data_IF_662210075199
#
_entry.id   IF_662210075199
#
_cell.length_a   1.000
_cell.length_b   1.000
_cell.length_c   1.000
_cell.angle_alpha   90.00
_cell.angle_beta   90.00
_cell.angle_gamma   90.00
#
_symmetry.space_group_name_H-M   'P 1'
#
loop_
_entity.id
_entity.type
_entity.pdbx_description
1 polymer ?
#
# COMPACT_ATOMS: atom_id res chain seq x y z
N UNK A 1 14.31 43.92 -46.90
CA UNK A 1 13.83 44.01 -48.58
C UNK A 1 13.15 42.29 -47.66
N UNK A 2 11.68 42.56 -46.69
CA UNK A 2 10.38 42.49 -48.00
C UNK A 2 10.24 40.86 -48.34
N UNK A 3 9.36 39.98 -47.66
CA UNK A 3 7.83 40.59 -48.30
C UNK A 3 6.72 39.98 -47.30
N UNK A 4 5.92 40.58 -47.11
CA UNK A 4 4.48 40.30 -46.03
C UNK A 4 3.85 39.41 -47.19
N UNK A 5 3.32 38.50 -46.54
CA UNK A 5 1.34 38.02 -46.91
C UNK A 5 1.27 37.44 -46.11
N UNK A 6 -0.58 37.34 -45.28
CA UNK A 6 -1.63 38.20 -46.30
C UNK A 6 -2.54 37.40 -45.91
N UNK A 7 -3.25 37.17 -44.57
CA UNK A 7 -4.93 37.25 -44.39
C UNK A 7 -5.15 35.65 -44.90
N UNK A 8 -5.89 35.09 -43.52
CA UNK A 8 -7.44 34.69 -43.41
C UNK A 8 -8.23 34.28 -42.22
N UNK A 9 -8.97 35.06 -41.87
CA UNK A 9 -9.27 35.11 -40.94
C UNK A 9 -10.93 34.33 -41.31
N UNK A 10 -11.03 33.21 -40.64
CA UNK A 10 -12.62 32.57 -41.08
C UNK A 10 -13.71 32.61 -39.71
N UNK A 11 -14.38 33.34 -40.16
CA UNK A 11 -15.31 33.75 -39.37
C UNK A 11 -16.17 32.45 -38.42
N UNK A 12 -16.27 32.03 -37.21
CA UNK A 12 -16.75 30.88 -36.55
C UNK A 12 -18.10 31.44 -36.55
N UNK A 13 -18.79 30.55 -37.34
CA UNK A 13 -20.67 30.66 -37.00
C UNK A 13 -21.00 29.96 -35.74
N UNK A 14 -22.10 31.14 -35.31
CA UNK A 14 -22.70 31.10 -34.01
C UNK A 14 -23.87 29.93 -34.15
N UNK A 15 -23.09 28.41 -33.23
CA UNK A 15 -24.03 27.65 -33.82
C UNK A 15 -25.21 27.22 -32.29
N UNK A 16 -26.54 28.08 -32.49
CA UNK A 16 -27.31 27.94 -31.33
C UNK A 16 -27.09 26.80 -30.42
N UNK A 17 -27.11 27.23 -29.22
CA UNK A 17 -26.91 26.13 -28.04
C UNK A 17 -28.33 25.83 -27.79
N UNK A 18 -28.59 24.76 -28.00
CA UNK A 18 -29.78 24.22 -27.64
C UNK A 18 -29.93 23.51 -26.42
N UNK A 19 -30.48 23.86 -25.59
CA UNK A 19 -30.94 24.24 -23.87
C UNK A 19 -31.87 22.48 -23.58
N UNK A 20 -30.24 21.97 -23.24
CA UNK A 20 -30.59 20.60 -22.24
C UNK A 20 -31.87 20.64 -21.27
N UNK A 21 -32.65 19.64 -20.71
CA UNK A 21 -33.47 19.37 -20.03
C UNK A 21 -32.91 19.64 -18.94
N UNK A 22 -33.67 20.38 -17.72
CA UNK A 22 -33.23 20.16 -16.21
C UNK A 22 -33.45 18.95 -15.74
N UNK A 23 -32.42 18.33 -15.39
CA UNK A 23 -32.28 16.93 -14.76
C UNK A 23 -33.08 17.12 -13.24
N UNK A 24 -33.62 16.91 -13.15
CA UNK A 24 -34.68 16.96 -11.43
C UNK A 24 -34.16 16.08 -10.29
N UNK A 25 -33.20 16.61 -9.64
CA UNK A 25 -32.57 15.75 -8.17
C UNK A 25 -33.75 15.16 -7.03
N UNK A 26 -33.52 14.05 -7.06
CA UNK A 26 -34.01 13.47 -5.88
C UNK A 26 -33.48 12.25 -5.55
N UNK A 27 -32.71 11.94 -5.00
CA UNK A 27 -32.07 10.19 -4.74
C UNK A 27 -31.35 11.04 -3.36
N UNK A 28 -31.53 10.85 -2.38
CA UNK A 28 -30.79 10.62 -1.21
C UNK A 28 -30.04 10.05 -1.04
N UNK A 29 -28.38 10.18 -0.88
CA UNK A 29 -27.61 10.03 -0.20
C UNK A 29 -27.85 9.22 0.72
N UNK A 30 -27.54 7.45 0.95
CA UNK A 30 -27.76 6.60 2.30
C UNK A 30 -26.13 7.25 2.92
N UNK A 31 -26.42 7.91 3.90
CA UNK A 31 -24.92 7.85 4.69
C UNK A 31 -24.83 6.79 4.79
N UNK A 32 -23.85 6.18 4.09
CA UNK A 32 -22.92 4.66 4.50
C UNK A 32 -22.00 5.29 5.75
N UNK A 33 -23.17 4.12 6.77
CA UNK A 33 -22.83 4.21 8.50
C UNK A 33 -21.10 3.94 8.58
N UNK A 34 -20.56 5.10 9.13
CA UNK A 34 -19.40 5.39 9.67
C UNK A 34 -19.35 3.55 10.41
N UNK A 35 -18.80 2.49 10.11
CA UNK A 35 -18.46 1.68 10.98
C UNK A 35 -17.80 1.90 11.95
N UNK A 36 -18.63 1.41 13.17
CA UNK A 36 -18.12 1.64 14.24
C UNK A 36 -16.56 1.11 14.23
N UNK A 37 -15.47 1.66 14.64
CA UNK A 37 -14.23 1.33 15.02
C UNK A 37 -14.33 0.83 16.22
N UNK A 38 -14.00 -0.45 16.20
CA UNK A 38 -14.05 -1.31 17.43
C UNK A 38 -12.75 -0.80 18.23
N UNK A 39 -12.56 -0.27 19.42
CA UNK A 39 -11.77 -0.26 20.20
C UNK A 39 -10.36 -1.23 20.62
N UNK A 40 -11.08 -2.49 19.56
CA UNK A 40 -10.10 -4.08 20.21
C UNK A 40 -9.79 -4.19 18.98
N UNK A 41 -9.61 -3.59 17.78
CA UNK A 41 -8.69 -4.12 16.65
C UNK A 41 -7.25 -4.23 16.65
N UNK A 42 -6.68 -5.26 16.49
CA UNK A 42 -5.36 -4.93 16.47
C UNK A 42 -4.17 -4.18 16.33
N UNK A 43 -3.63 -3.60 16.87
CA UNK A 43 -2.53 -2.14 17.08
C UNK A 43 -1.06 -2.60 16.75
N UNK A 44 -0.73 -2.10 15.83
CA UNK A 44 0.64 -1.92 15.08
C UNK A 44 1.53 -0.80 15.59
N UNK A 45 2.72 -0.83 15.04
CA UNK A 45 3.26 0.28 14.24
C UNK A 45 4.66 0.01 13.62
N UNK A 46 5.32 1.52 12.87
CA UNK A 46 5.92 1.34 11.71
C UNK A 46 7.17 1.31 12.65
N UNK A 47 8.05 -0.01 12.39
CA UNK A 47 8.91 -0.54 12.70
C UNK A 47 10.40 0.38 12.18
N UNK A 48 10.27 0.25 10.47
CA UNK A 48 11.50 1.21 10.19
C UNK A 48 10.88 0.96 8.64
N UNK A 49 11.19 2.15 7.74
CA UNK A 49 10.87 2.32 6.70
C UNK A 49 11.61 2.31 5.77
N UNK A 50 11.80 1.65 4.25
CA UNK A 50 13.12 1.53 3.26
C UNK A 50 12.28 1.89 1.83
N UNK A 51 12.90 2.51 1.42
CA UNK A 51 12.98 2.71 -0.57
C UNK A 51 14.78 2.07 -0.90
N UNK A 52 14.20 1.93 -2.11
CA UNK A 52 15.47 1.71 -2.83
C UNK A 52 15.28 2.80 -3.91
N UNK A 53 16.05 3.66 -4.45
CA UNK A 53 15.54 4.32 -5.12
C UNK A 53 15.97 4.08 -6.66
N UNK A 54 16.54 3.01 -7.41
CA UNK A 54 16.66 2.24 -8.26
C UNK A 54 16.56 0.71 -8.77
N UNK A 55 16.45 0.28 -9.66
CA UNK A 55 16.69 -1.14 -9.56
C UNK A 55 18.10 -1.72 -9.11
N UNK A 56 17.92 -2.82 -8.67
CA UNK A 56 19.51 -3.63 -7.95
C UNK A 56 20.12 -2.27 -7.02
N UNK A 57 20.19 -0.92 -6.64
CA UNK A 57 20.26 -0.09 -5.68
C UNK A 57 20.37 -0.44 -4.23
N UNK A 58 21.13 -0.33 -3.85
CA UNK A 58 21.23 -0.38 -2.28
C UNK A 58 19.86 0.09 -2.02
N UNK A 59 18.98 -0.35 -0.69
CA UNK A 59 18.16 0.25 0.27
C UNK A 59 18.59 1.17 1.24
N UNK A 60 17.65 2.06 1.12
CA UNK A 60 18.32 3.22 2.43
C UNK A 60 17.16 3.09 2.87
N UNK A 61 17.76 3.51 4.42
CA UNK A 61 16.63 3.18 5.40
C UNK A 61 16.32 4.94 5.53
N UNK A 62 15.22 4.89 5.81
CA UNK A 62 14.50 6.86 6.08
C UNK A 62 13.84 6.90 6.97
N UNK A 63 13.55 7.78 7.93
CA UNK A 63 13.00 8.57 9.22
C UNK A 63 11.68 8.57 9.03
N UNK A 64 11.08 8.87 7.91
CA UNK A 64 9.21 9.33 6.87
C UNK A 64 9.68 9.03 5.76
N UNK A 65 8.44 8.37 4.92
CA UNK A 65 8.68 8.82 3.85
C UNK A 65 7.05 9.43 3.39
N UNK A 66 7.05 10.18 1.88
CA UNK A 66 5.64 10.40 2.24
C UNK A 66 4.86 9.09 1.03
N UNK A 67 3.83 8.25 0.44
CA UNK A 67 3.08 7.63 0.11
C UNK A 67 2.33 8.36 -0.65
N UNK A 68 1.71 8.75 -2.10
CA UNK A 68 1.34 8.88 -3.59
C UNK A 68 0.60 7.50 -3.90
N UNK A 69 -0.15 7.83 -4.04
CA UNK A 69 -1.42 6.83 -4.80
C UNK A 69 -0.55 5.94 -5.67
N UNK A 70 0.72 6.90 -6.66
CA UNK A 70 1.37 5.89 -7.41
C UNK A 70 2.37 4.91 -6.74
N UNK A 71 2.64 5.07 -5.24
CA UNK A 71 3.23 4.79 -4.84
C UNK A 71 4.32 5.53 -3.97
N UNK A 72 5.70 5.34 -3.20
CA UNK A 72 6.58 5.81 -2.20
C UNK A 72 7.32 7.00 -3.01
N UNK A 73 7.27 7.92 -2.21
CA UNK A 73 8.49 8.76 -2.78
C UNK A 73 9.54 8.56 -2.59
N UNK A 74 10.58 8.47 -3.83
CA UNK A 74 12.00 7.96 -3.77
C UNK A 74 12.37 6.60 -4.28
N UNK A 75 11.13 5.76 -3.77
CA UNK A 75 11.09 4.32 -4.34
C UNK A 75 11.26 3.95 -6.10
N UNK A 76 11.90 3.53 -6.45
CA UNK A 76 11.98 2.94 -7.79
C UNK A 76 10.35 2.01 -8.79
N UNK A 77 9.99 1.60 -7.50
CA UNK A 77 8.46 1.29 -8.35
C UNK A 77 7.87 2.51 -8.57
N UNK A 78 7.85 3.71 -7.81
CA UNK A 78 7.20 4.58 -8.42
C UNK A 78 7.72 5.43 -9.78
N UNK A 79 9.28 5.35 -9.86
CA UNK A 79 9.73 6.09 -10.60
C UNK A 79 9.76 5.42 -12.19
N UNK A 80 8.99 4.33 -11.87
CA UNK A 80 8.89 3.53 -13.09
C UNK A 80 10.07 2.65 -12.88
N UNK A 81 11.08 2.35 -12.39
CA UNK A 81 12.06 1.57 -12.52
C UNK A 81 12.25 0.37 -11.91
N UNK A 82 11.63 -0.01 -11.42
CA UNK A 82 11.02 -1.06 -10.71
C UNK A 82 11.57 -2.51 -11.83
N UNK A 83 12.29 -3.52 -10.90
CA UNK A 83 12.85 -4.94 -12.01
C UNK A 83 11.99 -5.94 -12.44
N UNK A 84 10.12 -5.54 -11.75
CA UNK A 84 8.92 -6.06 -11.65
C UNK A 84 8.13 -5.14 -12.66
N UNK A 85 8.17 -4.40 -13.38
CA UNK A 85 7.31 -3.37 -13.73
C UNK A 85 5.77 -3.50 -14.13
N UNK A 86 5.49 -4.80 -14.43
CA UNK A 86 3.82 -5.18 -14.75
C UNK A 86 3.47 -5.86 -13.71
N UNK A 87 4.29 -6.31 -12.56
CA UNK A 87 3.94 -6.87 -11.26
C UNK A 87 4.32 -5.84 -10.06
N UNK A 88 4.53 -4.50 -9.98
CA UNK A 88 4.65 -3.50 -8.92
C UNK A 88 4.05 -3.65 -7.90
N UNK A 89 4.33 -3.18 -6.96
CA UNK A 89 3.51 -2.62 -5.77
C UNK A 89 3.68 -0.87 -5.44
N UNK A 90 2.65 -0.32 -5.31
CA UNK A 90 2.60 1.25 -4.78
C UNK A 90 3.18 1.57 -3.72
N UNK A 91 2.96 0.45 -2.65
CA UNK A 91 3.61 0.09 -1.30
C UNK A 91 3.40 -1.30 -0.74
N UNK A 92 4.54 -1.81 -0.96
CA UNK A 92 4.61 -3.01 0.19
C UNK A 92 5.25 -2.77 1.61
N UNK A 93 4.65 -3.89 2.44
CA UNK A 93 4.21 -4.18 3.81
C UNK A 93 5.10 -5.68 3.72
N UNK A 94 5.95 -5.58 5.47
CA UNK A 94 6.36 -6.95 5.74
C UNK A 94 6.29 -7.11 7.39
N UNK A 95 6.13 -7.64 8.09
CA UNK A 95 6.17 -8.10 9.35
C UNK A 95 7.63 -8.16 9.99
N UNK A 96 7.63 -7.51 11.57
CA UNK A 96 9.26 -6.97 11.76
C UNK A 96 9.68 -8.68 12.57
N UNK A 97 8.23 -9.36 13.09
CA UNK A 97 8.67 -10.27 13.99
C UNK A 97 8.94 -11.57 12.86
N UNK A 98 8.49 -11.56 11.13
CA UNK A 98 8.72 -11.90 10.26
C UNK A 98 10.50 -12.00 9.96
N UNK A 99 10.86 -11.05 10.24
CA UNK A 99 12.25 -10.45 9.91
C UNK A 99 13.08 -11.20 10.96
N UNK A 100 12.60 -10.50 12.65
CA UNK A 100 13.33 -11.16 13.43
C UNK A 100 13.59 -12.69 13.61
N UNK A 101 12.54 -13.48 13.42
CA UNK A 101 12.14 -14.93 13.29
C UNK A 101 13.22 -15.11 12.23
N UNK A 102 13.45 -14.57 11.11
CA UNK A 102 14.61 -15.38 9.80
C UNK A 102 16.00 -15.31 10.55
N UNK A 103 16.58 -13.69 11.66
CA UNK A 103 17.14 -13.60 11.87
C UNK A 103 18.00 -15.05 13.13
N UNK A 104 16.78 -14.95 13.61
CA UNK A 104 17.13 -16.19 15.09
C UNK A 104 16.90 -17.18 14.80
N UNK A 105 16.05 -17.60 13.57
CA UNK A 105 16.41 -19.09 12.85
C UNK A 105 17.37 -19.94 11.96
N UNK A 106 18.08 -18.52 11.13
CA UNK A 106 18.95 -18.76 10.20
C UNK A 106 20.43 -18.08 10.24
N UNK A 107 20.53 -17.03 11.20
CA UNK A 107 21.19 -15.99 11.77
C UNK A 107 21.30 -14.63 10.19
N UNK A 108 20.58 -15.07 9.22
CA UNK A 108 20.61 -13.66 7.98
C UNK A 108 19.77 -12.60 8.95
N UNK A 109 20.69 -11.27 9.21
CA UNK A 109 20.07 -10.30 9.53
C UNK A 109 20.11 -9.03 8.04
N UNK A 110 18.29 -8.94 8.00
CA UNK A 110 18.51 -7.97 6.77
C UNK A 110 17.39 -6.69 7.37
N UNK A 111 17.65 -6.92 8.82
CA UNK A 111 17.16 -5.25 9.64
C UNK A 111 17.73 -4.06 8.75
N UNK A 112 18.74 -3.77 7.88
CA UNK A 112 19.62 -2.90 7.26
C UNK A 112 18.62 -2.70 6.19
N UNK A 113 17.26 -3.31 6.05
CA UNK A 113 16.20 -2.93 4.54
C UNK A 113 16.91 -4.04 3.21
N UNK A 114 17.61 -5.24 3.38
CA UNK A 114 17.96 -5.73 1.93
C UNK A 114 16.93 -6.62 1.70
N UNK A 115 15.44 -6.69 2.64
CA UNK A 115 14.41 -7.22 2.26
C UNK A 115 13.69 -6.41 1.38
N UNK A 116 13.91 -5.49 1.16
CA UNK A 116 13.50 -4.03 0.59
C UNK A 116 11.77 -4.12 0.11
N UNK A 117 11.12 -3.83 1.27
CA UNK A 117 10.06 -3.85 1.63
C UNK A 117 10.05 -2.55 1.98
N UNK A 118 8.69 -2.12 1.59
CA UNK A 118 9.23 -0.36 2.10
C UNK A 118 8.61 0.01 3.60
N UNK A 119 7.55 -0.87 4.34
CA UNK A 119 7.08 -0.50 5.88
C UNK A 119 7.65 -1.43 6.02
N UNK A 120 8.07 -1.73 7.23
CA UNK A 120 8.28 -2.68 8.57
C UNK A 120 6.94 -2.27 9.16
N UNK A 121 6.16 -2.91 9.55
CA UNK A 121 5.36 -3.00 10.75
C UNK A 121 5.52 -4.34 11.46
N UNK A 122 4.80 -3.85 12.61
CA UNK A 122 4.85 -5.05 14.19
C UNK A 122 3.44 -5.04 14.75
N UNK A 123 3.13 -5.85 15.36
CA UNK A 123 1.67 -6.38 16.40
C UNK A 123 0.82 -6.80 15.30
N UNK A 124 1.02 -7.53 14.13
CA UNK A 124 0.17 -8.03 13.31
C UNK A 124 0.52 -9.76 13.39
N UNK A 125 1.73 -10.23 13.66
CA UNK A 125 2.48 -11.75 13.58
C UNK A 125 2.95 -11.81 11.67
N UNK A 126 3.92 -12.38 11.86
CA UNK A 126 5.17 -12.93 10.94
C UNK A 126 4.52 -13.10 9.48
N UNK A 127 3.32 -13.26 9.57
CA UNK A 127 2.43 -13.26 8.11
C UNK A 127 1.81 -12.50 7.70
N UNK A 128 1.37 -11.06 8.41
CA UNK A 128 0.19 -10.32 8.29
C UNK A 128 -1.11 -10.56 7.85
N UNK A 129 -1.40 -11.83 7.86
CA UNK A 129 -2.31 -12.76 7.28
C UNK A 129 -4.07 -11.87 7.07
N UNK A 130 -3.89 -11.36 8.73
CA UNK A 130 -5.29 -10.19 9.02
C UNK A 130 -5.19 -9.19 8.55
N UNK A 131 -3.96 -8.84 7.94
CA UNK A 131 -4.12 -7.33 6.70
C UNK A 131 -4.65 -7.54 5.52
N UNK A 132 -4.40 -8.40 5.13
CA UNK A 132 -5.15 -8.88 3.72
C UNK A 132 -6.39 -8.48 3.42
N UNK A 133 -6.50 -7.86 2.68
CA UNK A 133 -8.11 -7.33 2.13
C UNK A 133 -8.71 -6.33 2.70
N UNK A 134 -8.12 -5.94 4.17
CA UNK A 134 -8.47 -5.07 5.41
C UNK A 134 -8.16 -3.81 5.05
N UNK A 135 -8.81 -2.58 5.25
CA UNK A 135 -8.39 -1.01 4.97
C UNK A 135 -7.70 -0.98 6.32
N UNK A 136 -6.15 -0.65 5.88
CA UNK A 136 -5.54 -0.45 6.99
C UNK A 136 -4.25 1.00 7.40
N UNK A 137 -4.76 2.01 8.21
CA UNK A 137 -4.05 3.28 8.33
C UNK A 137 -2.25 2.49 8.69
N UNK A 138 -1.86 3.35 7.90
CA UNK A 138 -0.42 3.34 8.26
C UNK A 138 -0.19 4.78 8.81
N UNK A 139 0.85 5.17 9.67
CA UNK A 139 0.60 6.73 10.13
C UNK A 139 -0.45 7.67 9.18
N UNK A 140 0.37 8.67 8.11
CA UNK A 140 -1.04 9.23 7.52
C UNK A 140 -1.30 8.91 6.60
N UNK A 141 -1.00 7.48 5.70
CA UNK A 141 -1.67 7.03 4.69
C UNK A 141 -2.74 6.08 4.90
N UNK A 142 -3.76 5.85 4.19
CA UNK A 142 -4.58 4.39 4.13
C UNK A 142 -4.31 3.32 2.58
N UNK A 143 -4.17 2.18 3.26
CA UNK A 143 -3.71 0.91 2.45
C UNK A 143 -4.16 -0.07 2.08
N UNK A 144 -4.76 -0.49 1.21
CA UNK A 144 -5.58 -1.93 1.19
C UNK A 144 -4.84 -2.92 0.69
N UNK A 145 -3.67 -3.99 1.90
CA UNK A 145 -3.10 -4.81 1.50
C UNK A 145 -3.70 -5.84 0.44
N UNK A 146 -3.47 -6.41 -0.68
CA UNK A 146 -3.98 -6.72 -1.74
C UNK A 146 -3.49 -8.44 -2.16
N UNK A 147 -2.58 -8.61 -1.83
CA UNK A 147 -1.77 -9.67 -2.33
C UNK A 147 -0.60 -9.75 -1.27
N UNK A 148 -0.23 -11.82 -0.80
CA UNK A 148 1.08 -11.61 -0.45
C UNK A 148 2.61 -11.29 -2.08
N UNK A 149 3.19 -10.88 -0.94
CA UNK A 149 4.42 -10.79 -1.88
C UNK A 149 5.80 -11.58 -1.89
N UNK A 150 5.69 -12.90 -2.29
CA UNK A 150 6.39 -14.12 -1.79
C UNK A 150 8.22 -13.61 -2.04
N UNK A 151 8.91 -13.93 -1.42
CA UNK A 151 10.76 -13.58 -1.99
C UNK A 151 10.41 -14.08 -3.27
N UNK A 152 12.00 -13.66 -4.13
CA UNK A 152 12.37 -14.44 -5.26
C UNK A 152 13.56 -14.36 -5.63
N UNK A 153 14.56 -15.32 -6.23
CA UNK A 153 15.70 -15.66 -6.25
C UNK A 153 16.87 -13.94 -6.40
N UNK A 154 15.94 -12.71 -7.06
CA UNK A 154 16.86 -11.65 -7.38
C UNK A 154 16.52 -10.98 -5.95
N UNK A 155 15.67 -11.04 -4.93
CA UNK A 155 15.97 -10.56 -3.49
C UNK A 155 17.11 -11.47 -2.84
N UNK A 156 17.18 -12.44 -2.55
CA UNK A 156 18.56 -13.08 -2.35
C UNK A 156 19.68 -12.94 -2.79
N UNK A 157 20.05 -12.80 -3.78
CA UNK A 157 20.95 -11.81 -4.94
C UNK A 157 21.16 -10.70 -4.47
N UNK A 158 20.48 -9.72 -4.64
CA UNK A 158 21.09 -8.56 -4.18
C UNK A 158 20.97 -8.23 -2.78
N UNK A 159 20.48 -9.20 -1.74
CA UNK A 159 20.63 -9.40 -0.47
C UNK A 159 22.47 -10.14 0.22
N UNK A 160 22.82 -10.52 -0.86
CA UNK A 160 24.08 -11.30 -0.61
C UNK A 160 23.63 -12.49 0.12
N UNK A 161 22.26 -12.83 0.59
CA UNK A 161 22.10 -13.51 1.96
C UNK A 161 21.93 -14.65 1.39
N UNK A 162 22.82 -16.39 1.28
CA UNK A 162 22.11 -17.18 0.48
C UNK A 162 20.70 -17.97 1.56
N UNK A 163 19.68 -18.32 1.08
CA UNK A 163 18.49 -19.01 1.84
C UNK A 163 17.80 -18.15 2.05
N UNK A 164 17.96 -16.81 2.48
CA UNK A 164 17.39 -15.37 2.56
C UNK A 164 15.59 -16.16 1.52
N UNK A 165 15.22 -16.30 0.31
CA UNK A 165 13.81 -16.52 -0.32
C UNK A 165 13.72 -17.84 0.98
N UNK A 166 14.42 -18.69 1.13
CA UNK A 166 13.54 -19.76 1.96
C UNK A 166 13.09 -19.90 2.81
N UNK A 167 13.89 -18.76 4.01
CA UNK A 167 13.28 -17.80 5.04
C UNK A 167 12.75 -17.19 5.15
N UNK A 168 12.27 -16.34 4.01
CA UNK A 168 10.91 -15.59 4.22
C UNK A 168 9.79 -16.14 3.19
N UNK A 169 9.74 -17.58 3.01
CA UNK A 169 8.60 -18.27 2.55
C UNK A 169 7.59 -18.28 3.41
N UNK A 170 6.25 -17.64 2.74
CA UNK A 170 5.12 -17.55 3.21
C UNK A 170 5.02 -16.13 4.58
N UNK A 171 5.77 -15.47 4.59
CA UNK A 171 6.44 -14.46 5.17
C UNK A 171 7.09 -13.10 4.86
N UNK A 172 7.61 -12.72 3.17
CA UNK A 172 7.56 -11.87 2.33
C UNK A 172 6.51 -10.80 2.76
N UNK A 173 5.72 -10.49 3.26
CA UNK A 173 5.18 -9.34 3.48
C UNK A 173 3.59 -9.29 2.39
N UNK A 174 3.30 -8.22 1.76
CA UNK A 174 2.34 -8.06 0.96
C UNK A 174 2.30 -6.81 0.26
N UNK A 175 1.86 -6.44 -0.47
CA UNK A 175 1.36 -5.48 -1.55
C UNK A 175 0.51 -4.90 -1.35
N UNK A 176 0.72 -3.57 -1.32
CA UNK A 176 -0.50 -2.29 -1.06
C UNK A 176 -0.92 -1.72 -2.41
N UNK A 177 -2.10 -1.38 -2.37
CA UNK A 177 -2.79 -0.21 -2.88
C UNK A 177 -3.39 1.33 -2.23
N UNK A 178 -2.44 2.10 -2.78
CA UNK A 178 -2.65 3.61 -1.57
C UNK A 178 -4.11 3.68 -2.02
N UNK A 179 -5.13 4.16 -0.99
CA UNK A 179 -6.78 4.29 -0.73
C UNK A 179 -6.86 5.99 -0.58
N UNK A 180 -5.72 5.87 0.43
CA UNK A 180 -5.49 7.61 0.95
C UNK A 180 -3.85 7.89 1.07
N UNK A 181 -3.48 8.69 0.10
CA UNK A 181 -2.24 9.75 -0.37
C UNK A 181 -1.75 10.07 1.64
N UNK A 182 -0.33 10.03 2.02
CA UNK A 182 -0.24 10.59 3.26
C UNK A 182 1.25 10.72 3.80
N UNK A 183 1.75 10.96 4.56
CA UNK A 183 3.27 11.05 5.25
C UNK A 183 3.01 9.88 6.40
N UNK A 184 4.73 8.72 6.49
CA UNK A 184 4.41 7.64 7.18
C UNK A 184 5.54 7.76 7.90
N UNK A 185 6.01 8.18 9.05
CA UNK A 185 7.20 8.10 10.12
C UNK A 185 7.30 6.75 11.23
N UNK A 186 8.75 6.44 10.53
CA UNK A 186 9.23 5.83 12.26
C UNK A 186 8.50 5.87 13.28
N UNK A 187 7.60 4.96 14.29
CA UNK A 187 6.91 4.91 15.34
C UNK A 187 5.36 5.30 15.17
N UNK A 188 5.01 5.50 14.02
CA UNK A 188 3.94 5.70 13.36
C UNK A 188 2.93 5.09 13.96
N UNK A 189 1.28 4.77 14.24
CA UNK A 189 0.44 3.85 14.76
C UNK A 189 0.06 3.14 13.52
N UNK A 190 -0.07 1.80 13.46
CA UNK A 190 -0.69 1.10 12.28
C UNK A 190 -1.88 0.38 12.79
N UNK A 191 -3.37 0.71 12.15
CA UNK A 191 -4.38 -0.26 12.61
C UNK A 191 -5.40 -0.18 11.68
N UNK A 192 -6.40 -1.88 11.58
CA UNK A 192 -6.79 -1.86 10.83
C UNK A 192 -8.10 -1.29 11.00
N UNK A 193 -8.72 -0.19 9.63
CA UNK A 193 -10.04 0.55 9.96
C UNK A 193 -11.21 0.04 9.67
N UNK A 194 -11.13 -1.23 9.22
CA UNK A 194 -12.02 -1.88 8.32
C UNK A 194 -11.61 -3.27 8.07
N UNK A 195 -12.37 -4.36 8.50
CA UNK A 195 -11.39 -5.59 8.70
C UNK A 195 -11.87 -6.12 6.97
N UNK A 196 -11.12 -7.25 6.75
CA UNK A 196 -11.77 -8.24 5.33
C UNK A 196 -13.26 -8.39 5.69
N UNK A 197 -13.73 -7.86 4.07
CA UNK A 197 -15.83 -8.60 4.44
C UNK A 197 -15.80 -10.00 4.79
N UNK A 198 -15.29 -10.91 4.14
CA UNK A 198 -15.15 -12.23 4.72
C UNK A 198 -15.12 -12.81 6.94
N UNK A 199 -13.85 -11.85 6.67
CA UNK A 199 -13.60 -11.49 8.55
C UNK A 199 -14.52 -10.86 9.35
N UNK A 200 -15.05 -10.26 8.72
CA UNK A 200 -16.40 -9.38 9.36
C UNK A 200 -17.66 -10.29 8.92
N UNK A 201 -17.98 -10.58 8.37
CA UNK A 201 -18.92 -12.13 8.14
C UNK A 201 -18.39 -13.41 8.72
N UNK A 202 -17.62 -13.41 9.50
CA UNK A 202 -17.32 -14.61 10.11
C UNK A 202 -17.59 -14.17 11.74
N UNK A 203 -17.10 -13.09 12.65
CA UNK A 203 -17.33 -12.29 13.55
C UNK A 203 -18.82 -12.02 13.75
N UNK A 204 -19.47 -11.43 12.82
CA UNK A 204 -21.15 -11.78 12.79
C UNK A 204 -21.69 -12.94 13.54
N UNK A 205 -21.47 -14.01 12.38
CA UNK A 205 -22.15 -15.53 12.44
C UNK A 205 -21.42 -15.85 13.73
N UNK A 206 -20.33 -15.37 14.05
CA UNK A 206 -20.09 -16.17 15.84
C UNK A 206 -20.95 -15.41 16.62
N UNK A 207 -21.16 -14.16 17.14
CA UNK A 207 -22.10 -13.17 17.85
C UNK A 207 -22.92 -13.72 17.64
N UNK A 208 -23.93 -14.35 16.51
CA UNK A 208 -24.97 -14.52 16.18
C UNK A 208 -25.34 -15.38 16.42
N UNK A 209 -24.46 -16.65 16.59
CA UNK A 209 -24.55 -18.08 17.66
C UNK A 209 -25.09 -17.95 18.53
N UNK A 210 -23.30 -16.75 19.90
CA UNK A 210 -23.55 -16.70 20.95
C UNK A 210 -24.57 -16.13 21.76
N UNK A 211 -25.57 -15.21 20.99
CA UNK A 211 -26.56 -14.56 21.87
C UNK A 211 -27.68 -15.55 21.20
N UNK A 212 -27.66 -16.90 21.07
CA UNK A 212 -29.07 -17.68 21.40
C UNK A 212 -28.97 -18.84 22.22
N UNK A 213 -27.73 -18.89 23.45
CA UNK A 213 -27.90 -19.47 24.53
C UNK A 213 -28.50 -18.69 25.24
#
# INVERSE_FOLDING_TARGET
>A
MALRAGRAVRAAGRRRLLRAPRVAEAGRAGSVGRAAVTDDAPVGRVRSLVTAPESGAPPERRESVTVHADGVAGDRYRAGDGTFQLDGCAVTLVAAEALDAVREETGIDVSDGRHRRNVVVEGFGAGLDDLLDATVAVGGALLRPTRRRPPCAHVEELAGAAGLAAALRNRGGLCCDVLEAGDVAVGDRVAIREADPRTAGAEIAARLREGRE
#
